data_IF_086856054078
#
_entry.id   IF_086856054078
#
_cell.length_a   1.000
_cell.length_b   1.000
_cell.length_c   1.000
_cell.angle_alpha   90.00
_cell.angle_beta   90.00
_cell.angle_gamma   90.00
#
_symmetry.space_group_name_H-M   'P 1'
#
loop_
_entity.id
_entity.type
_entity.pdbx_description
1 polymer ?
#
# COMPACT_ATOMS: atom_id res chain seq x y z
N UNK A 1 -5.89 9.92 -10.17
CA UNK A 1 -4.91 11.01 -10.07
C UNK A 1 -5.53 11.82 -11.58
N UNK A 2 -5.94 12.35 -11.72
CA UNK A 2 -6.38 13.66 -13.43
C UNK A 2 -5.26 14.30 -13.65
N UNK A 3 -4.59 13.99 -14.61
CA UNK A 3 -3.78 14.77 -15.85
C UNK A 3 -5.16 15.60 -16.26
N UNK A 4 -4.73 17.14 -15.39
CA UNK A 4 -4.52 17.99 -16.00
C UNK A 4 -4.29 18.27 -17.67
N UNK A 5 -4.40 18.18 -18.11
CA UNK A 5 -4.07 18.27 -19.94
C UNK A 5 -4.45 19.97 -20.03
N UNK A 6 -3.63 20.62 -19.68
CA UNK A 6 -4.02 22.22 -19.94
C UNK A 6 -4.00 22.24 -21.90
N UNK A 7 -5.52 22.56 -21.86
CA UNK A 7 -5.85 23.16 -23.36
C UNK A 7 -4.47 24.32 -23.94
N UNK A 8 -5.14 24.13 -24.98
CA UNK A 8 -3.36 24.65 -26.08
C UNK A 8 -3.99 26.23 -26.17
N UNK A 9 -3.42 27.26 -25.57
CA UNK A 9 -3.77 28.61 -25.26
C UNK A 9 -4.04 29.58 -23.99
N UNK A 10 -3.86 28.71 -23.16
CA UNK A 10 -3.45 29.38 -21.70
C UNK A 10 -2.10 28.97 -21.37
N UNK A 11 -1.56 30.06 -21.46
CA UNK A 11 -0.05 30.18 -20.72
C UNK A 11 0.10 29.54 -19.26
N UNK A 12 0.32 27.89 -18.87
CA UNK A 12 -0.36 27.43 -18.09
C UNK A 12 1.39 27.46 -16.90
N UNK A 13 0.11 27.71 -16.19
CA UNK A 13 1.56 27.73 -14.50
C UNK A 13 1.87 26.58 -14.65
N UNK A 14 1.81 25.33 -15.02
CA UNK A 14 2.41 24.11 -14.89
C UNK A 14 3.33 24.13 -15.55
N UNK A 15 5.14 23.56 -14.81
CA UNK A 15 5.73 23.09 -15.80
C UNK A 15 5.79 21.58 -16.37
N UNK A 16 5.89 20.68 -18.02
CA UNK A 16 6.09 19.80 -17.72
C UNK A 16 7.24 18.73 -17.50
N UNK A 17 7.87 18.10 -16.16
CA UNK A 17 8.67 17.43 -15.90
C UNK A 17 8.80 16.80 -15.82
N UNK A 18 8.10 15.56 -16.20
CA UNK A 18 7.79 13.92 -16.91
C UNK A 18 6.76 13.47 -17.23
N UNK A 19 7.12 12.70 -18.56
CA UNK A 19 5.73 12.02 -19.25
C UNK A 19 6.14 10.56 -19.57
N UNK A 20 5.94 9.83 -19.01
CA UNK A 20 5.78 8.00 -18.73
C UNK A 20 4.62 7.79 -18.91
N UNK A 21 4.04 7.11 -20.35
CA UNK A 21 3.04 6.45 -20.76
C UNK A 21 2.82 4.64 -20.57
N UNK A 22 3.82 4.40 -20.39
CA UNK A 22 4.47 3.29 -20.17
C UNK A 22 4.76 2.63 -19.16
N UNK A 23 4.62 3.54 -17.80
CA UNK A 23 5.35 3.11 -16.41
C UNK A 23 4.28 2.15 -15.95
N UNK A 24 2.98 1.40 -16.45
CA UNK A 24 2.03 0.42 -16.33
C UNK A 24 1.96 0.71 -14.46
N UNK A 25 1.97 1.75 -13.88
CA UNK A 25 0.79 1.64 -12.30
C UNK A 25 -0.07 2.02 -12.51
N UNK A 26 -0.60 0.77 -11.40
CA UNK A 26 -2.39 0.88 -11.12
C UNK A 26 -2.57 1.41 -9.96
N UNK A 27 -2.55 2.44 -9.06
CA UNK A 27 -3.01 2.41 -7.49
C UNK A 27 -4.18 3.62 -7.21
N UNK A 28 -4.73 3.83 -6.64
CA UNK A 28 -5.56 4.93 -5.95
C UNK A 28 -4.42 6.00 -4.98
N UNK A 29 -5.15 7.26 -4.74
CA UNK A 29 -4.33 8.40 -3.93
C UNK A 29 -4.34 7.68 -2.75
N UNK A 30 -5.17 6.68 -2.31
CA UNK A 30 -4.63 6.48 -0.82
C UNK A 30 -3.28 5.36 -0.66
N UNK A 31 -3.12 4.75 -1.78
CA UNK A 31 -1.83 4.19 -1.89
C UNK A 31 -0.52 4.53 -2.37
N UNK A 32 -0.48 6.03 -2.04
CA UNK A 32 0.48 6.59 -2.53
C UNK A 32 1.13 7.84 -1.76
N UNK A 33 2.17 7.54 -1.44
CA UNK A 33 3.15 8.66 0.01
C UNK A 33 4.09 8.83 -0.58
N UNK A 34 4.83 10.29 -0.05
CA UNK A 34 6.08 10.80 -0.43
C UNK A 34 6.87 11.13 0.59
N UNK A 35 7.79 10.26 0.98
CA UNK A 35 9.06 10.35 2.14
C UNK A 35 10.80 9.91 1.68
N UNK A 36 11.01 11.19 2.57
CA UNK A 36 13.06 10.62 2.60
C UNK A 36 13.20 9.15 3.61
N UNK A 37 13.23 8.35 2.42
CA UNK A 37 13.41 6.72 3.32
C UNK A 37 14.64 6.64 3.70
N UNK A 38 15.92 7.52 3.12
CA UNK A 38 17.18 7.41 3.65
C UNK A 38 17.57 8.30 4.53
N UNK A 39 17.05 9.29 5.02
CA UNK A 39 17.50 10.32 5.74
C UNK A 39 18.74 11.38 4.90
N UNK A 40 18.36 11.06 3.93
CA UNK A 40 19.51 12.44 2.67
C UNK A 40 18.65 13.39 1.80
N UNK A 41 17.54 13.69 2.82
CA UNK A 41 17.06 15.21 2.19
C UNK A 41 16.44 14.54 1.02
N UNK A 42 16.15 13.92 0.53
CA UNK A 42 15.34 13.18 -0.74
C UNK A 42 13.93 12.33 -0.94
N UNK A 43 13.16 13.00 -1.22
CA UNK A 43 11.90 12.53 -0.77
C UNK A 43 11.75 11.40 -1.99
N UNK A 44 11.18 9.70 -1.46
CA UNK A 44 10.84 8.71 -2.43
C UNK A 44 9.38 8.75 -2.70
N UNK A 45 9.06 8.69 -3.88
CA UNK A 45 7.18 8.42 -4.08
C UNK A 45 7.29 6.55 -3.75
N UNK A 46 6.83 6.40 -2.79
CA UNK A 46 6.30 5.15 -2.94
C UNK A 46 4.67 4.75 -3.17
N UNK A 47 4.37 3.49 -3.58
CA UNK A 47 3.22 3.32 -4.67
C UNK A 47 3.02 1.84 -3.85
N UNK A 48 2.03 1.42 -3.96
CA UNK A 48 1.11 0.51 -3.56
C UNK A 48 0.11 0.42 -4.60
N UNK A 49 1.38 -0.82 -5.86
CA UNK A 49 0.52 -1.14 -7.19
C UNK A 49 -0.38 -2.13 -6.88
N UNK A 50 -1.40 -2.26 -7.20
CA UNK A 50 -2.61 -3.59 -7.40
C UNK A 50 -1.96 -4.46 -8.42
N UNK A 51 -1.27 -4.12 -9.68
CA UNK A 51 -1.14 -4.95 -10.33
C UNK A 51 -2.59 -5.25 -11.21
N UNK A 52 -2.54 -6.88 -11.11
CA UNK A 52 -3.99 -6.89 -11.92
C UNK A 52 -5.23 -6.78 -11.14
N UNK A 53 -4.84 -6.31 -10.00
CA UNK A 53 -5.93 -7.09 -8.82
C UNK A 53 -5.98 -8.29 -8.20
N UNK A 54 -5.82 -9.29 -8.83
CA UNK A 54 -5.74 -10.92 -8.86
C UNK A 54 -4.14 -11.41 -8.14
N UNK A 55 -3.49 -11.03 -8.84
CA UNK A 55 -1.54 -11.12 -8.66
C UNK A 55 -0.78 -9.75 -9.05
N UNK A 56 0.37 -9.94 -8.99
CA UNK A 56 1.22 -9.00 -9.53
C UNK A 56 1.26 -7.69 -7.87
N UNK A 57 0.23 -7.77 -7.10
CA UNK A 57 0.51 -6.48 -6.55
C UNK A 57 1.45 -6.09 -5.65
N UNK A 58 2.47 -5.43 -6.14
CA UNK A 58 3.86 -4.68 -5.26
C UNK A 58 3.65 -3.28 -4.80
N UNK A 59 4.52 -3.02 -3.97
CA UNK A 59 5.22 -1.73 -3.40
C UNK A 59 6.24 -1.37 -3.80
N UNK A 60 6.34 -0.36 -4.82
CA UNK A 60 7.23 0.44 -5.54
C UNK A 60 7.53 1.46 -4.80
N UNK A 61 8.76 1.50 -5.33
CA UNK A 61 9.73 3.08 -4.70
C UNK A 61 10.07 3.46 -5.70
N UNK A 62 10.06 4.52 -6.38
CA UNK A 62 10.72 5.61 -7.07
C UNK A 62 11.65 6.91 -6.52
N UNK A 63 12.73 7.23 -7.34
CA UNK A 63 13.46 8.41 -6.68
C UNK A 63 13.94 9.24 -7.93
N UNK A 64 13.26 10.01 -7.67
CA UNK A 64 12.82 10.98 -9.57
C UNK A 64 12.09 10.40 -10.05
N UNK A 65 12.10 10.05 -11.26
CA UNK A 65 11.68 8.91 -12.20
C UNK A 65 12.24 7.70 -12.69
N UNK A 66 13.74 7.00 -11.47
CA UNK A 66 13.58 5.75 -11.31
C UNK A 66 13.30 5.23 -10.45
N UNK A 67 12.86 3.83 -10.68
CA UNK A 67 12.07 2.89 -10.26
C UNK A 67 13.28 2.49 -9.18
N UNK A 68 13.61 2.15 -7.91
CA UNK A 68 14.95 1.67 -6.66
C UNK A 68 14.16 0.40 -6.17
N UNK A 69 13.02 0.06 -6.17
CA UNK A 69 12.63 -1.10 -5.17
C UNK A 69 11.41 -1.56 -5.56
N UNK A 70 11.10 -2.93 -5.48
CA UNK A 70 9.85 -3.54 -5.79
C UNK A 70 9.67 -4.55 -4.42
N UNK A 71 8.54 -4.78 -3.98
CA UNK A 71 8.30 -5.66 -2.86
C UNK A 71 7.34 -6.26 -3.35
N UNK A 72 7.11 -7.40 -3.20
CA UNK A 72 5.62 -8.10 -3.65
C UNK A 72 4.92 -8.15 -2.46
N UNK A 73 3.74 -7.74 -2.67
CA UNK A 73 2.32 -7.31 -1.75
C UNK A 73 1.80 -9.10 -1.75
N UNK A 74 1.37 -9.43 -0.24
CA UNK A 74 0.27 -10.49 -0.04
C UNK A 74 -0.76 -10.02 -0.87
N UNK A 75 -1.54 -9.42 -0.84
CA UNK A 75 -2.58 -8.87 -0.93
C UNK A 75 -2.70 -7.56 -1.35
N UNK A 76 -4.12 -6.96 -1.87
CA UNK A 76 -4.44 -6.00 -2.44
C UNK A 76 -4.41 -4.81 -1.81
N UNK A 77 -3.61 -3.64 -1.98
CA UNK A 77 -3.32 -2.71 -0.80
C UNK A 77 -4.58 -1.80 -0.66
N UNK A 78 -4.91 -1.61 0.58
CA UNK A 78 -6.12 -0.52 1.08
C UNK A 78 -5.55 0.54 0.82
N UNK A 79 -4.68 0.74 1.80
CA UNK A 79 -4.04 2.16 1.84
C UNK A 79 -2.48 1.94 2.29
N UNK A 80 -1.70 3.31 2.14
CA UNK A 80 -0.25 3.06 1.95
C UNK A 80 0.02 4.40 2.99
N UNK A 81 0.79 4.22 3.92
CA UNK A 81 1.01 5.61 4.44
C UNK A 81 2.79 5.33 4.79
N UNK A 82 3.52 6.50 5.14
CA UNK A 82 4.80 6.32 5.64
C UNK A 82 4.81 7.58 6.99
N UNK A 83 5.54 6.80 7.97
CA UNK A 83 5.29 7.41 9.32
C UNK A 83 6.63 7.36 9.88
N UNK A 84 6.96 8.23 10.92
CA UNK A 84 8.24 7.60 12.07
C UNK A 84 7.61 7.05 12.83
N UNK A 85 8.56 5.83 12.97
CA UNK A 85 8.01 4.58 14.28
C UNK A 85 8.55 4.77 15.60
N UNK A 86 9.32 5.96 15.71
CA UNK A 86 10.10 6.33 17.18
C UNK A 86 10.47 8.15 16.88
N UNK A 87 10.93 8.44 17.80
CA UNK A 87 11.31 10.02 17.95
C UNK A 87 12.89 9.68 17.69
N UNK A 88 13.49 8.73 17.95
CA UNK A 88 14.83 9.18 17.75
C UNK A 88 15.69 9.52 16.92
N UNK A 89 16.88 10.51 16.35
CA UNK A 89 17.37 11.25 15.64
C UNK A 89 18.69 10.10 14.89
N UNK A 90 18.78 9.87 13.86
CA UNK A 90 17.97 10.82 12.87
C UNK A 90 16.47 9.90 12.41
N UNK A 91 15.50 10.61 12.48
CA UNK A 91 14.01 10.14 12.25
C UNK A 91 14.09 9.62 10.65
N UNK A 92 14.21 8.55 10.15
CA UNK A 92 13.77 7.75 8.99
C UNK A 92 12.35 7.22 8.84
N UNK A 93 11.51 7.33 7.86
CA UNK A 93 10.16 6.91 8.05
C UNK A 93 10.43 5.81 7.57
N UNK A 94 8.83 5.27 8.42
CA UNK A 94 9.20 3.88 7.46
C UNK A 94 7.68 3.77 7.05
N UNK A 95 7.25 2.63 6.46
CA UNK A 95 6.46 2.72 5.08
C UNK A 95 5.19 1.05 5.51
N UNK A 96 3.88 1.54 5.88
CA UNK A 96 3.07 0.97 6.66
C UNK A 96 1.94 0.57 5.32
N UNK A 97 1.58 -0.66 4.93
CA UNK A 97 0.40 -0.41 3.96
C UNK A 97 -0.40 -1.34 4.29
N UNK A 98 -1.71 -1.13 4.26
CA UNK A 98 -2.99 -1.79 4.68
C UNK A 98 -3.40 -2.69 3.62
N UNK A 99 -3.57 -4.05 3.64
CA UNK A 99 -4.05 -5.51 3.18
C UNK A 99 -4.65 -6.10 3.96
N UNK A 100 -6.29 -6.78 3.28
CA UNK A 100 -7.05 -7.43 4.11
C UNK A 100 -7.05 -7.13 5.78
N UNK A 101 -7.22 -7.85 6.42
CA UNK A 101 -6.99 -8.01 7.84
C UNK A 101 -6.25 -7.49 8.67
N UNK A 102 -5.06 -6.81 7.67
CA UNK A 102 -3.38 -6.66 7.82
C UNK A 102 -2.87 -5.43 8.18
N UNK A 103 -2.23 -4.69 8.56
CA UNK A 103 -0.86 -3.81 8.37
C UNK A 103 0.51 -4.43 8.53
N UNK A 104 1.03 -4.32 6.89
CA UNK A 104 2.40 -4.77 6.70
C UNK A 104 3.45 -3.20 6.97
N UNK A 105 4.37 -3.47 7.62
CA UNK A 105 5.36 -2.44 7.91
C UNK A 105 6.82 -2.98 7.29
N UNK A 106 7.26 -2.01 6.88
CA UNK A 106 8.17 -2.21 5.68
C UNK A 106 9.48 -1.21 6.26
N UNK A 107 10.04 -1.34 6.97
CA UNK A 107 11.71 -1.03 7.83
C UNK A 107 12.84 -0.63 6.87
N UNK A 108 13.08 0.39 6.08
CA UNK A 108 14.28 0.58 5.02
C UNK A 108 13.65 -0.79 4.13
N UNK A 109 12.59 -0.29 3.70
CA UNK A 109 12.18 -1.53 1.95
C UNK A 109 11.93 -2.78 2.65
N UNK A 110 12.28 -3.31 3.65
CA UNK A 110 11.63 -4.91 4.24
C UNK A 110 11.29 -4.89 5.26
N UNK A 111 10.28 -6.28 4.80
CA UNK A 111 9.04 -6.86 6.02
C UNK A 111 9.80 -6.39 7.36
N UNK A 112 9.06 -6.02 8.37
CA UNK A 112 9.79 -5.86 9.57
C UNK A 112 8.39 -6.42 10.18
N UNK A 113 7.36 -5.96 10.31
CA UNK A 113 5.97 -6.25 11.13
C UNK A 113 4.79 -6.38 10.67
N UNK A 114 3.94 -7.59 11.19
CA UNK A 114 2.50 -7.65 10.57
C UNK A 114 1.72 -7.32 12.06
N UNK A 115 1.09 -6.52 11.96
CA UNK A 115 0.11 -6.34 12.71
C UNK A 115 -1.43 -6.94 12.06
N UNK A 116 -2.10 -7.84 12.70
CA UNK A 116 -3.69 -8.61 12.17
C UNK A 116 -4.64 -7.89 12.98
N UNK A 117 -5.47 -7.50 12.52
CA UNK A 117 -6.80 -6.76 13.13
C UNK A 117 -7.46 -8.35 14.21
N UNK A 118 -7.37 -7.70 15.43
CA UNK A 118 -8.21 -8.83 16.49
C UNK A 118 -9.60 -9.67 15.92
N UNK A 119 -9.70 -10.83 15.99
CA UNK A 119 -10.78 -11.24 15.74
C UNK A 119 -12.11 -10.68 16.65
N UNK A 120 -13.23 -10.32 16.57
CA UNK A 120 -14.06 -10.21 16.68
C UNK A 120 -15.12 -11.93 17.14
N UNK A 121 -15.74 -11.97 18.18
CA UNK A 121 -16.77 -13.27 18.56
C UNK A 121 -17.53 -13.16 17.49
N UNK A 122 -18.00 -14.04 17.07
CA UNK A 122 -19.38 -14.15 15.90
C UNK A 122 -20.76 -14.25 17.64
N UNK A 123 -21.60 -13.23 17.06
CA UNK A 123 -23.29 -13.32 17.67
C UNK A 123 -23.77 -14.94 18.40
N UNK A 124 -24.09 -14.97 18.98
CA UNK A 124 -23.88 -16.29 20.03
C UNK A 124 -25.43 -16.58 18.86
N UNK A 125 -26.55 -15.87 18.30
CA UNK A 125 -27.52 -16.34 17.67
C UNK A 125 -26.97 -16.93 16.18
N UNK A 126 -25.94 -16.42 15.64
CA UNK A 126 -25.34 -17.20 14.83
C UNK A 126 -24.46 -18.29 14.87
N UNK A 127 -24.16 -18.37 15.75
CA UNK A 127 -23.45 -19.70 16.09
C UNK A 127 -24.45 -20.51 16.57
N UNK A 128 -25.78 -20.68 16.69
CA UNK A 128 -26.42 -21.55 17.18
C UNK A 128 -26.87 -22.26 15.61
N UNK A 129 -27.08 -21.21 14.35
CA UNK A 129 -27.17 -21.61 12.91
C UNK A 129 -25.89 -22.14 12.66
N UNK A 130 -24.85 -21.68 13.03
CA UNK A 130 -23.36 -22.05 12.31
C UNK A 130 -23.08 -24.13 12.59
N UNK A 131 -23.56 -23.91 13.87
CA UNK A 131 -23.95 -25.61 14.54
C UNK A 131 -24.96 -26.48 13.57
N UNK A 132 -25.52 -25.48 13.69
CA UNK A 132 -26.88 -26.76 12.94
C UNK A 132 -26.31 -27.08 11.47
N UNK A 133 -25.90 -26.46 11.00
CA UNK A 133 -25.67 -26.70 9.45
C UNK A 133 -23.82 -27.41 9.30
N UNK A 134 -23.50 -27.56 10.41
CA UNK A 134 -22.16 -28.56 10.46
C UNK A 134 -22.38 -29.65 10.58
N UNK A 135 -22.41 -30.93 9.89
CA UNK A 135 -22.75 -32.24 9.71
C UNK A 135 -21.99 -32.64 11.06
N UNK A 136 -22.64 -33.19 12.06
CA UNK A 136 -22.52 -34.07 12.97
C UNK A 136 -21.81 -35.42 12.80
N UNK A 137 -20.47 -35.46 12.24
CA UNK A 137 -19.95 -36.69 11.88
C UNK A 137 -20.31 -38.10 12.27
N UNK A 138 -21.35 -38.76 11.96
CA UNK A 138 -21.93 -39.85 12.00
C UNK A 138 -20.47 -40.75 12.41
N UNK A 139 -20.33 -40.99 13.86
CA UNK A 139 -19.19 -42.19 13.97
C UNK A 139 -20.09 -43.47 13.72
N UNK A 140 -20.20 -44.52 12.61
CA UNK A 140 -20.67 -45.55 12.80
C UNK A 140 -19.56 -46.50 13.54
#
# INVERSE_FOLDING_TARGET
MAAVISAPGDGGKWLDAHYDPVAGLYTFSSCVDLADLSGDGENRLVVGDLGTGSSGMKLKVYRGTVLISENTLLDLPAGLVAFFMDLHEPRIPTVAVASGPCIYVYKNLRPYFKFTLPSLDINPLEQVVVASVTPTGGKD
#
